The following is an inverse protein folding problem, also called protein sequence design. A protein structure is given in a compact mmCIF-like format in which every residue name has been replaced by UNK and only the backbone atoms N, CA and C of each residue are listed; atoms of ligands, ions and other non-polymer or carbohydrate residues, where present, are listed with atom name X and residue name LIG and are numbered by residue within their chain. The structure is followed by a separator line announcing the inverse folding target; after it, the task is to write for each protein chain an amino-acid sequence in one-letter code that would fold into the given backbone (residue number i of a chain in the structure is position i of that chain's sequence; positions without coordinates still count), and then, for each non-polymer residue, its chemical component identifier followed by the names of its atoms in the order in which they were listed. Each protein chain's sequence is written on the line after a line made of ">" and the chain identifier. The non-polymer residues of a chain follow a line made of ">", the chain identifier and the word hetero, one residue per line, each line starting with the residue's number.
data_IF_876003857251
#
_entry.id   IF_876003857251
#
_cell.length_a   1.000
_cell.length_b   1.000
_cell.length_c   1.000
_cell.angle_alpha   90.00
_cell.angle_beta   90.00
_cell.angle_gamma   90.00
#
_symmetry.space_group_name_H-M   'P 1'
#
loop_
_entity.id
_entity.type
_entity.pdbx_description
1 polymer ?
#
# COMPACT_ATOMS: atom_id res chain seq x y z
N UNK A 1 -8.77 18.47 19.94
CA UNK A 1 -8.95 17.30 18.77
C UNK A 1 -7.87 16.83 18.30
N UNK A 2 -7.74 15.58 18.70
CA UNK A 2 -6.60 14.44 17.90
C UNK A 2 -6.74 14.66 16.34
N UNK A 3 -5.57 14.60 16.04
CA UNK A 3 -5.01 15.30 14.86
C UNK A 3 -5.49 14.87 13.33
N UNK A 4 -7.33 14.77 12.80
CA UNK A 4 -7.30 14.32 11.92
C UNK A 4 -6.39 14.60 10.94
N UNK A 5 -6.44 16.78 9.97
CA UNK A 5 -5.52 16.64 9.56
C UNK A 5 -4.33 16.54 8.75
N UNK A 6 -3.61 15.75 10.18
CA UNK A 6 -2.36 15.30 9.68
C UNK A 6 -2.05 13.76 8.67
N UNK A 7 -3.34 12.97 8.87
CA UNK A 7 -3.22 11.69 8.81
C UNK A 7 -3.66 11.27 6.72
N UNK A 8 -4.71 12.66 6.80
CA UNK A 8 -5.05 12.27 5.55
C UNK A 8 -3.45 12.59 4.23
N UNK A 9 -3.15 13.92 4.56
CA UNK A 9 -1.89 14.08 3.77
C UNK A 9 -0.48 12.97 3.44
N UNK A 10 -0.75 12.61 4.92
CA UNK A 10 0.47 11.30 5.14
C UNK A 10 -0.50 10.28 4.40
N UNK A 11 -1.26 9.93 4.58
CA UNK A 11 -1.94 8.63 3.27
C UNK A 11 -1.79 8.95 2.29
N UNK A 12 -2.65 10.20 1.73
CA UNK A 12 -1.53 10.33 -0.25
C UNK A 12 -0.22 10.39 -0.20
N UNK A 13 0.54 10.77 0.62
CA UNK A 13 2.10 10.40 0.36
C UNK A 13 2.25 9.43 0.23
N UNK A 14 2.10 8.23 1.38
CA UNK A 14 2.02 6.91 0.84
C UNK A 14 1.89 6.24 0.07
N UNK A 15 0.38 6.50 -0.36
CA UNK A 15 -0.38 6.37 -1.72
C UNK A 15 0.42 6.81 -2.86
N UNK A 16 0.86 8.03 -3.28
CA UNK A 16 1.96 8.21 -4.20
C UNK A 16 2.88 7.56 -3.79
N UNK A 17 3.85 7.41 -2.99
CA UNK A 17 4.96 6.53 -3.10
C UNK A 17 4.75 5.31 -3.43
N UNK A 18 3.87 4.85 -3.28
CA UNK A 18 3.35 3.01 -3.66
C UNK A 18 3.26 2.77 -5.80
N UNK A 19 2.25 3.93 -5.87
CA UNK A 19 2.48 4.67 -7.38
C UNK A 19 3.80 4.80 -7.82
N UNK A 20 4.27 5.45 -7.19
CA UNK A 20 5.77 5.69 -8.00
C UNK A 20 6.61 4.18 -7.98
N UNK A 21 6.37 3.42 -6.67
CA UNK A 21 7.31 2.06 -7.12
C UNK A 21 6.52 1.43 -8.21
N UNK A 22 5.21 1.39 -8.63
CA UNK A 22 5.04 0.24 -9.27
C UNK A 22 4.94 0.97 -10.79
N UNK A 23 4.94 2.11 -11.19
CA UNK A 23 5.31 3.17 -11.90
C UNK A 23 7.12 2.90 -11.92
N UNK A 24 7.91 2.92 -11.57
CA UNK A 24 9.22 2.25 -11.51
C UNK A 24 9.34 1.44 -12.28
N UNK A 25 8.60 0.16 -11.27
CA UNK A 25 8.71 -1.32 -11.94
C UNK A 25 7.92 -1.22 -13.40
N UNK A 26 7.24 -0.84 -13.84
CA UNK A 26 6.30 -0.79 -15.25
C UNK A 26 7.61 -0.29 -16.27
N UNK A 27 8.08 1.24 -15.94
CA UNK A 27 9.11 1.39 -16.63
C UNK A 27 10.34 1.33 -17.02
N UNK A 28 10.78 0.88 -16.17
CA UNK A 28 12.40 0.51 -15.84
C UNK A 28 12.68 -1.18 -15.48
N UNK A 29 11.61 -1.68 -14.97
CA UNK A 29 12.20 -2.86 -14.48
C UNK A 29 11.28 -4.24 -15.44
N UNK A 30 10.32 -3.98 -15.67
CA UNK A 30 9.54 -5.17 -16.45
C UNK A 30 9.80 -5.28 -17.69
N UNK A 31 10.16 -6.37 -18.26
CA UNK A 31 10.68 -6.95 -19.47
C UNK A 31 9.37 -7.14 -20.50
N UNK A 32 9.29 -7.12 -21.44
CA UNK A 32 8.12 -7.37 -22.69
C UNK A 32 8.15 -6.39 -23.43
N UNK A 33 8.53 -4.85 -23.39
CA UNK A 33 8.36 -3.95 -24.35
C UNK A 33 7.47 -2.90 -24.83
N UNK A 34 6.75 -2.92 -25.96
CA UNK A 34 5.59 -2.55 -26.44
C UNK A 34 4.57 -3.65 -26.74
N UNK A 35 5.10 -4.70 -27.05
CA UNK A 35 4.36 -5.89 -27.46
C UNK A 35 3.82 -6.39 -26.39
N UNK A 36 3.62 -5.79 -24.68
CA UNK A 36 3.42 -6.40 -23.46
C UNK A 36 2.80 -4.85 -22.94
N UNK A 37 2.55 -3.91 -23.54
CA UNK A 37 2.33 -2.57 -22.97
C UNK A 37 0.84 -2.54 -21.84
N UNK A 38 -0.33 -3.58 -22.95
CA UNK A 38 -1.65 -3.61 -22.40
C UNK A 38 -1.94 -4.53 -21.00
N UNK A 39 -0.25 -5.78 -20.99
CA UNK A 39 -0.63 -6.33 -19.57
C UNK A 39 0.05 -5.24 -18.75
N UNK A 40 1.33 -4.20 -18.65
CA UNK A 40 1.84 -3.57 -17.93
C UNK A 40 1.15 -2.81 -17.42
N UNK A 41 0.23 -1.73 -18.41
CA UNK A 41 -0.84 -0.76 -17.84
C UNK A 41 -2.03 -1.82 -16.69
N UNK A 42 -2.14 -3.27 -17.25
CA UNK A 42 -3.19 -3.56 -16.61
C UNK A 42 -3.03 -3.85 -14.96
N UNK A 43 -1.82 -4.55 -14.95
CA UNK A 43 -0.85 -4.44 -14.30
C UNK A 43 -0.30 -3.50 -13.11
N UNK A 44 -0.01 -2.29 -13.48
CA UNK A 44 -0.08 -0.98 -13.04
C UNK A 44 -1.34 -0.56 -12.43
N UNK A 45 -2.68 -0.43 -13.10
CA UNK A 45 -3.81 -0.39 -12.18
C UNK A 45 -4.13 -0.93 -11.22
N UNK A 46 -4.14 -2.44 -11.41
CA UNK A 46 -3.86 -3.63 -10.36
C UNK A 46 -3.11 -3.44 -9.33
N UNK A 47 -1.49 -3.02 -9.40
CA UNK A 47 -0.87 -3.08 -8.26
C UNK A 47 -1.35 -1.72 -7.99
N UNK A 48 -1.80 -0.40 -8.05
CA UNK A 48 -2.28 1.04 -7.54
C UNK A 48 -3.69 0.53 -6.94
N UNK A 49 -4.13 -0.41 -7.00
CA UNK A 49 -6.08 -0.52 -6.32
C UNK A 49 -5.46 -0.23 -4.92
N UNK A 50 -5.22 -0.89 -4.27
CA UNK A 50 -4.85 -1.38 -2.72
C UNK A 50 -4.95 0.56 -2.18
N UNK A 51 -3.85 1.13 -3.07
CA UNK A 51 -3.83 2.75 -2.52
C UNK A 51 -4.79 3.60 -3.01
N UNK A 52 -5.32 3.55 -3.82
CA UNK A 52 -6.86 4.03 -3.93
C UNK A 52 -8.02 3.83 -2.83
N UNK A 53 -7.74 2.47 -2.31
CA UNK A 53 -8.99 2.50 -1.21
C UNK A 53 -8.12 3.07 -0.24
N UNK A 54 -7.15 3.19 0.58
CA UNK A 54 -6.87 3.45 1.31
C UNK A 54 -6.64 5.19 1.03
N UNK A 55 -6.29 5.36 0.13
CA UNK A 55 -6.55 7.13 0.07
C UNK A 55 -8.33 7.64 0.02
N UNK A 56 -9.05 6.61 -0.51
CA UNK A 56 -10.57 6.67 0.26
C UNK A 56 -10.76 6.45 1.15
N UNK A 57 -10.49 5.60 1.87
CA UNK A 57 -10.94 5.65 3.46
C UNK A 57 -10.13 6.85 4.04
N UNK A 58 -9.39 7.01 3.70
CA UNK A 58 -8.29 8.97 4.60
C UNK A 58 -8.98 9.85 3.89
N UNK A 59 -10.17 9.89 3.17
CA UNK A 59 -11.53 10.83 2.95
C UNK A 59 -12.17 10.87 3.71
N UNK A 60 -12.61 9.86 4.45
CA UNK A 60 -14.02 9.60 5.08
C UNK A 60 -13.67 9.54 6.77
N UNK A 61 -14.34 8.94 7.22
CA UNK A 61 -14.33 9.27 8.94
C UNK A 61 -13.24 7.93 9.44
N UNK A 62 -12.49 7.25 8.67
CA UNK A 62 -11.96 5.97 8.33
C UNK A 62 -9.89 6.26 8.18
N UNK A 63 -9.64 7.61 8.31
CA UNK A 63 -8.35 7.89 8.49
C UNK A 63 -7.42 7.38 8.97
N UNK A 64 -7.55 7.12 9.85
CA UNK A 64 -6.31 6.12 10.67
C UNK A 64 -6.29 4.59 9.42
N UNK A 65 -7.59 3.90 9.62
CA UNK A 65 -7.38 2.83 8.57
C UNK A 65 -6.95 3.14 7.34
N UNK A 66 -7.17 4.11 6.40
CA UNK A 66 -6.42 4.56 5.71
C UNK A 66 -4.75 4.97 5.46
N UNK A 67 -4.20 5.38 6.48
CA UNK A 67 -2.88 5.30 7.01
C UNK A 67 -2.18 4.02 7.00
N UNK A 68 -2.92 3.08 7.59
CA UNK A 68 -2.71 1.92 8.51
C UNK A 68 -2.66 0.88 7.43
N UNK A 69 -3.59 0.90 6.30
CA UNK A 69 -3.45 0.34 5.07
C UNK A 69 -2.64 0.96 4.13
N UNK A 70 -2.16 2.23 3.56
CA UNK A 70 -1.73 2.22 2.82
C UNK A 70 0.46 1.93 3.30
N UNK A 71 0.23 2.28 4.58
CA UNK A 71 1.41 1.97 4.92
C UNK A 71 1.98 0.49 4.80
N UNK A 72 1.14 -0.53 5.60
CA UNK A 72 1.79 -2.24 5.01
C UNK A 72 1.62 -2.15 3.70
N UNK A 73 1.02 -1.97 2.84
CA UNK A 73 0.98 -2.01 1.52
C UNK A 73 1.84 -1.81 1.12
N UNK A 74 2.65 -0.68 1.02
CA UNK A 74 3.78 0.13 0.85
C UNK A 74 5.25 -0.72 1.25
N UNK A 75 4.90 -1.23 2.21
CA UNK A 75 6.08 -1.91 2.86
C UNK A 75 6.20 -3.17 2.25
N UNK A 76 4.98 -3.81 2.19
CA UNK A 76 5.06 -5.80 1.36
C UNK A 76 5.31 -5.25 -0.22
N UNK A 77 4.89 -4.01 -0.77
CA UNK A 77 5.36 -3.99 -2.40
C UNK A 77 6.84 -3.87 -2.32
N UNK A 78 7.37 -3.16 -1.27
CA UNK A 78 8.72 -2.87 -1.19
C UNK A 78 8.93 -4.11 -0.99
N UNK A 79 8.90 -4.75 -0.08
CA UNK A 79 9.80 -6.34 -0.06
C UNK A 79 9.50 -7.24 -1.36
N UNK A 80 8.22 -7.49 -2.15
CA UNK A 80 7.92 -7.67 -3.33
C UNK A 80 8.74 -7.18 -4.34
N UNK A 81 9.27 -5.96 -4.34
CA UNK A 81 10.09 -5.25 -5.48
C UNK A 81 11.27 -5.53 -5.27
N UNK A 82 12.05 -6.06 -3.94
CA UNK A 82 13.41 -6.53 -3.51
C UNK A 82 13.28 -7.90 -3.56
N UNK A 83 12.50 -8.63 -3.85
CA UNK A 83 12.29 -9.84 -3.84
C UNK A 83 12.45 -10.56 -5.24
N UNK A 84 11.92 -9.58 -5.87
CA UNK A 84 11.54 -9.78 -7.51
C UNK A 84 12.86 -9.48 -8.26
N UNK A 85 13.12 -8.45 -7.80
CA UNK A 85 14.26 -7.59 -8.69
C UNK A 85 15.93 -7.62 -8.11
N UNK A 86 16.01 -7.71 -6.64
CA UNK A 86 17.59 -7.76 -5.59
C UNK A 86 17.62 -9.45 -5.42
N UNK A 87 16.89 -10.36 -5.17
CA UNK A 87 16.89 -11.31 -4.76
C UNK A 87 15.81 -12.58 -5.30
N UNK A 88 15.52 -12.94 -6.60
CA UNK A 88 14.54 -13.61 -6.91
C UNK A 88 15.10 -14.68 -6.74
N UNK A 89 13.91 -15.69 -5.80
CA UNK A 89 14.01 -17.14 -5.66
C UNK A 89 13.27 -17.82 -6.83
N UNK A 90 13.72 -17.70 -7.75
CA UNK A 90 13.32 -18.75 -9.06
C UNK A 90 12.40 -17.83 -9.99
N UNK A 91 11.81 -18.84 -11.11
CA UNK A 91 11.64 -18.56 -12.32
C UNK A 91 9.69 -17.55 -12.22
N UNK A 92 9.54 -18.08 -10.96
CA UNK A 92 8.06 -17.52 -10.54
C UNK A 92 7.92 -16.49 -9.76
N UNK A 93 9.13 -16.09 -9.21
CA UNK A 93 9.02 -14.93 -8.74
C UNK A 93 8.07 -13.40 -9.47
N UNK A 94 8.37 -13.28 -10.58
CA UNK A 94 8.11 -12.30 -11.19
C UNK A 94 5.66 -12.44 -10.59
N UNK A 95 5.61 -13.76 -10.86
CA UNK A 95 3.99 -13.69 -10.41
C UNK A 95 3.69 -13.16 -9.12
N UNK A 96 4.31 -12.72 -8.15
CA UNK A 96 4.17 -12.11 -6.70
C UNK A 96 4.02 -10.74 -6.95
N UNK A 97 4.67 -9.78 -8.50
CA UNK A 97 3.92 -9.21 -8.08
C UNK A 97 2.74 -9.08 -9.43
N UNK A 98 2.16 -9.99 -9.73
CA UNK A 98 0.75 -10.10 -10.44
C UNK A 98 -0.55 -10.11 -8.97
N UNK A 99 -0.04 -11.24 -8.13
CA UNK A 99 -0.87 -11.64 -6.66
C UNK A 99 -0.74 -10.85 -5.87
N UNK A 100 0.39 -10.22 -5.26
CA UNK A 100 0.87 -9.07 -4.21
C UNK A 100 -1.01 -8.11 -3.93
N UNK A 101 -1.31 -7.50 -4.91
CA UNK A 101 -2.06 -6.67 -5.03
C UNK A 101 -3.14 -7.21 -4.71
N UNK A 102 -3.68 -8.37 -4.95
CA UNK A 102 -4.72 -9.41 -3.90
C UNK A 102 -4.67 -9.88 -2.56
N UNK A 103 -2.81 -9.94 -2.12
CA UNK A 103 -2.60 -10.37 -0.83
C UNK A 103 -3.07 -8.62 0.08
N UNK A 104 -2.35 -7.71 -0.72
CA UNK A 104 -2.93 -6.32 0.09
C UNK A 104 -4.11 -6.04 0.64
N UNK A 105 -5.10 -6.15 -1.03
CA UNK A 105 -6.34 -6.10 -0.54
C UNK A 105 -7.33 -6.80 0.22
N UNK A 106 -6.72 -8.13 0.47
CA UNK A 106 -7.90 -9.37 1.33
C UNK A 106 -6.70 -9.46 2.64
N UNK A 107 -5.42 -9.25 3.02
CA UNK A 107 -4.93 -9.70 4.11
C UNK A 107 -4.13 -8.33 4.81
N UNK A 108 -2.78 -7.78 3.56
CA UNK A 108 -1.82 -7.04 4.42
C UNK A 108 -2.68 -5.75 4.73
N UNK A 109 -3.42 -5.23 3.71
CA UNK A 109 -4.10 -3.92 3.89
C UNK A 109 -5.22 -3.43 5.35
N UNK A 110 -6.05 -5.12 5.31
CA UNK A 110 -6.50 -4.58 6.52
C UNK A 110 -5.99 -5.22 7.49
N UNK A 111 -5.33 -6.02 7.47
CA UNK A 111 -4.00 -6.20 9.04
C UNK A 111 -3.84 -4.77 9.17
N UNK A 112 -2.87 -3.82 8.57
CA UNK A 112 -2.65 -2.68 8.82
C UNK A 112 -3.26 -1.72 9.48
N UNK A 113 -4.40 -1.42 8.47
CA UNK A 113 -5.51 -0.70 9.08
C UNK A 113 -6.14 -1.29 10.64
N UNK A 114 -6.41 -2.58 10.84
CA UNK A 114 -6.81 -2.44 12.33
C UNK A 114 -5.48 -2.73 13.03
N UNK A 115 -4.13 -2.54 13.26
CA UNK A 115 -2.96 -2.22 13.88
C UNK A 115 -2.82 -1.04 14.27
N UNK A 116 -3.26 -0.56 13.33
CA UNK A 116 -3.32 0.97 13.63
C UNK A 116 -4.56 1.89 14.24
N UNK A 117 -5.36 1.53 14.04
CA UNK A 117 -6.63 1.61 14.38
C UNK A 117 -6.81 1.12 16.54
N UNK A 118 -5.99 0.08 16.72
CA UNK A 118 -5.85 -0.78 17.81
C UNK A 118 -4.91 0.59 18.39
N UNK A 119 -3.61 0.85 18.21
CA UNK A 119 -2.73 1.81 18.46
C UNK A 119 -3.20 2.66 19.10
N UNK A 120 -3.92 3.50 17.89
CA UNK A 120 -4.48 4.85 18.22
C UNK A 120 -5.71 5.06 19.24
N UNK A 121 -6.55 3.89 19.34
CA UNK A 121 -7.26 3.37 20.69
C UNK A 121 -6.94 3.40 21.97
N UNK A 122 -5.82 2.97 21.95
CA UNK A 122 -5.21 2.77 23.51
C UNK A 122 -4.32 3.30 23.77
N UNK A 123 -3.95 4.41 22.85
CA UNK A 123 -2.90 5.79 23.39
C UNK A 123 -4.53 6.89 23.37
N UNK A 124 -5.32 6.98 22.37
CA UNK A 124 -6.27 7.72 23.13
C UNK A 124 -7.33 7.64 24.51
N UNK A 125 -7.65 6.35 25.05
CA UNK A 125 -7.82 5.89 26.20
C UNK A 125 -6.79 6.26 27.23
N UNK A 126 -5.32 6.44 27.52
CA UNK A 126 -3.91 6.63 28.11
C UNK A 126 -4.46 8.04 28.55
N UNK A 127 -4.77 9.11 26.99
CA UNK A 127 -4.58 10.08 27.05
C UNK A 127 -6.07 10.82 28.06
N UNK A 128 -7.46 10.01 27.99
CA UNK A 128 -8.07 10.53 28.94
C UNK A 128 -8.21 10.03 30.24
N UNK A 129 -7.39 9.61 31.02
CA UNK A 129 -7.19 9.08 32.46
C UNK A 129 -6.24 10.03 33.02
N UNK A 130 -5.96 10.72 32.20
CA UNK A 130 -4.45 11.83 32.79
C UNK A 130 -5.41 13.30 32.75
N UNK A 131 -6.30 13.13 32.60
CA UNK A 131 -6.76 14.80 32.22
C UNK A 131 -8.02 14.45 33.05
#
# INVERSE_FOLDING_TARGET
>A
MPPSIALKPITLALSGAGVVLHLYTVFFKAEGGMDAIGFLIGLLLWSCTPYAIAALLARGRHAVWGLGAAAACLVADGFMHYSVFSAPKGSTAALGLLFMPLWNLLVIGPVGALLFWLVHRVVGRQRGAVG
#
